data_IF_809693202306
#
_entry.id   IF_809693202306
#
_cell.length_a   1.000
_cell.length_b   1.000
_cell.length_c   1.000
_cell.angle_alpha   90.00
_cell.angle_beta   90.00
_cell.angle_gamma   90.00
#
_symmetry.space_group_name_H-M   'P 1'
#
loop_
_entity.id
_entity.type
_entity.pdbx_description
1 polymer ?
#
# COMPACT_ATOMS: atom_id res chain seq x y z
N UNK A 1 9.67 -1.17 -5.16
CA UNK A 1 10.94 -1.66 -4.26
C UNK A 1 10.58 -2.95 -4.92
N UNK A 2 9.51 -4.48 -5.03
CA UNK A 2 10.23 -5.58 -5.60
C UNK A 2 10.46 -5.65 -6.75
N UNK A 3 10.52 -4.56 -8.09
CA UNK A 3 10.83 -4.77 -9.16
C UNK A 3 12.00 -4.86 -9.47
N UNK A 4 12.37 -3.38 -8.44
CA UNK A 4 14.26 -3.29 -8.62
C UNK A 4 14.61 -4.03 -8.03
N UNK A 5 14.01 -4.77 -6.53
CA UNK A 5 15.03 -6.03 -6.24
C UNK A 5 15.27 -7.00 -7.03
N UNK A 6 14.55 -7.27 -7.99
CA UNK A 6 14.22 -7.95 -8.67
C UNK A 6 15.22 -8.55 -9.65
N UNK A 7 15.24 -7.19 -10.17
CA UNK A 7 16.19 -6.78 -11.45
C UNK A 7 17.77 -6.64 -10.63
N UNK A 8 17.92 -6.49 -9.32
CA UNK A 8 18.97 -6.55 -9.16
C UNK A 8 19.51 -7.77 -8.62
N UNK A 9 18.89 -9.17 -8.61
CA UNK A 9 18.84 -10.05 -7.93
C UNK A 9 18.93 -10.45 -6.28
N UNK A 10 18.32 -9.19 -6.02
CA UNK A 10 18.32 -9.60 -4.30
C UNK A 10 17.94 -10.32 -3.40
N UNK A 11 18.10 -11.20 -2.68
CA UNK A 11 17.83 -12.24 -2.06
C UNK A 11 15.91 -12.10 -1.34
N UNK A 12 15.61 -11.06 -0.72
CA UNK A 12 14.45 -10.44 -1.08
C UNK A 12 13.56 -10.56 -1.36
N UNK A 13 13.99 -9.91 -2.86
CA UNK A 13 12.54 -10.85 -4.30
C UNK A 13 12.98 -12.34 -4.46
N UNK A 14 13.37 -12.84 -3.91
CA UNK A 14 13.34 -14.54 -3.93
C UNK A 14 12.18 -14.77 -2.56
N UNK A 15 12.32 -14.05 -1.31
CA UNK A 15 11.74 -14.38 -0.13
C UNK A 15 9.90 -13.84 -0.63
N UNK A 16 9.75 -12.79 -1.31
CA UNK A 16 9.41 -12.13 -1.98
C UNK A 16 7.78 -13.83 -2.40
N UNK A 17 8.87 -13.85 -3.80
CA UNK A 17 8.25 -14.44 -4.69
C UNK A 17 7.91 -15.84 -3.82
N UNK A 18 9.10 -16.40 -2.80
CA UNK A 18 8.65 -17.82 -2.08
C UNK A 18 6.94 -17.50 -1.30
N UNK A 19 7.18 -16.40 -1.32
CA UNK A 19 5.60 -16.02 0.12
C UNK A 19 4.27 -16.22 -0.73
N UNK A 20 4.84 -15.73 -2.53
CA UNK A 20 3.60 -15.90 -3.45
C UNK A 20 3.07 -17.16 -3.77
N UNK A 21 4.56 -18.02 -4.14
CA UNK A 21 4.28 -19.60 -4.12
C UNK A 21 3.51 -20.21 -2.77
N UNK A 22 3.83 -19.73 -1.87
CA UNK A 22 3.09 -20.36 -0.95
C UNK A 22 1.46 -20.25 -0.39
N UNK A 23 1.08 -18.96 -1.10
CA UNK A 23 -0.03 -17.96 -0.45
C UNK A 23 -1.19 -17.50 -2.29
N UNK A 24 -1.71 -18.75 -2.29
CA UNK A 24 -2.38 -18.56 -4.10
C UNK A 24 -2.92 -17.07 -3.53
N UNK A 25 -3.42 -16.91 -2.57
CA UNK A 25 -4.00 -15.39 -2.88
C UNK A 25 -2.99 -14.18 -2.87
N UNK A 26 -2.11 -14.48 -2.35
CA UNK A 26 -0.89 -13.04 -2.11
C UNK A 26 -0.82 -12.84 -3.76
N UNK A 27 -0.91 -11.40 -4.14
CA UNK A 27 -0.93 -10.44 -4.40
C UNK A 27 0.47 -9.57 -4.61
N UNK A 28 0.85 -9.13 -4.95
CA UNK A 28 2.10 -8.22 -5.00
C UNK A 28 2.48 -7.00 -6.45
N UNK A 29 1.84 -5.98 -5.19
CA UNK A 29 1.59 -4.64 -6.49
C UNK A 29 3.27 -3.44 -6.53
N UNK A 30 3.83 -3.64 -7.57
CA UNK A 30 5.11 -2.46 -7.54
C UNK A 30 5.02 -1.56 -8.14
N UNK A 31 6.33 -0.19 -8.32
CA UNK A 31 6.38 0.54 -9.60
C UNK A 31 7.38 0.22 -10.48
N UNK A 32 6.88 -0.09 -11.38
CA UNK A 32 7.92 -0.19 -13.10
C UNK A 32 8.27 0.99 -13.69
N UNK A 33 9.80 1.28 -13.50
CA UNK A 33 9.99 2.32 -14.38
C UNK A 33 10.58 1.89 -16.04
N UNK A 34 9.79 2.45 -17.06
CA UNK A 34 10.28 2.10 -18.29
C UNK A 34 10.96 3.00 -18.71
N UNK A 35 12.64 3.27 -18.81
CA UNK A 35 13.41 4.42 -20.47
C UNK A 35 13.40 3.92 -21.39
N UNK A 36 12.85 5.01 -22.14
CA UNK A 36 12.61 5.42 -23.95
C UNK A 36 13.46 6.29 -24.36
N UNK A 37 14.85 5.41 -24.63
CA UNK A 37 15.70 6.31 -25.13
C UNK A 37 16.28 7.22 -24.28
N UNK A 38 16.93 8.02 -24.21
CA UNK A 38 17.57 8.61 -23.79
C UNK A 38 17.00 10.22 -22.84
N UNK A 39 15.81 10.46 -22.43
CA UNK A 39 14.89 11.31 -21.44
C UNK A 39 13.98 11.48 -20.93
N UNK A 40 13.16 10.06 -21.40
CA UNK A 40 11.73 9.93 -20.90
C UNK A 40 11.36 8.90 -20.48
N UNK A 41 11.39 8.96 -18.90
CA UNK A 41 10.38 7.92 -18.14
C UNK A 41 9.28 7.40 -17.98
N UNK A 42 9.11 6.37 -18.67
CA UNK A 42 7.05 5.93 -18.23
C UNK A 42 6.95 5.32 -17.01
N UNK A 43 6.39 5.49 -16.60
CA UNK A 43 5.70 4.90 -14.89
C UNK A 43 4.72 3.96 -15.03
N UNK A 44 4.88 2.78 -14.20
CA UNK A 44 3.62 1.75 -14.81
C UNK A 44 4.02 1.65 -13.08
N UNK A 45 2.28 1.43 -12.86
CA UNK A 45 2.19 0.36 -11.55
C UNK A 45 1.27 -0.49 -12.10
N UNK A 46 2.48 -1.96 -11.72
CA UNK A 46 2.28 -3.28 -12.09
C UNK A 46 1.41 -4.02 -11.03
N UNK A 47 0.74 -5.41 -11.32
CA UNK A 47 -0.08 -6.29 -10.18
C UNK A 47 0.75 -7.55 -10.70
N UNK A 48 1.31 -8.40 -9.92
CA UNK A 48 1.85 -9.90 -9.69
C UNK A 48 1.38 -10.71 -9.07
N UNK A 49 0.63 -12.37 -9.44
CA UNK A 49 1.05 -13.34 -8.52
C UNK A 49 2.01 -14.46 -9.26
N UNK A 50 1.95 -14.95 -8.42
CA UNK A 50 2.22 -16.78 -9.21
C UNK A 50 1.69 -17.48 -9.12
N UNK A 51 1.45 -18.03 -10.79
CA UNK A 51 0.56 -19.01 -11.02
C UNK A 51 1.04 -20.25 -10.81
N UNK A 52 0.31 -20.96 -9.80
CA UNK A 52 0.36 -22.72 -10.00
C UNK A 52 0.51 -23.71 -10.85
N UNK A 53 0.26 -23.13 -12.11
CA UNK A 53 -0.32 -24.09 -13.18
C UNK A 53 0.84 -23.99 -13.54
N UNK A 54 1.08 -22.87 -14.35
CA UNK A 54 2.54 -22.27 -15.36
C UNK A 54 3.49 -22.58 -14.69
N UNK A 55 3.51 -22.81 -12.95
CA UNK A 55 4.90 -22.51 -12.15
C UNK A 55 5.64 -21.47 -12.32
N UNK A 56 4.84 -20.64 -12.60
CA UNK A 56 6.00 -18.76 -12.94
C UNK A 56 4.75 -17.54 -12.17
N UNK A 57 5.53 -16.18 -12.03
CA UNK A 57 4.85 -15.71 -11.11
C UNK A 57 4.41 -15.06 -12.80
N UNK A 58 3.16 -14.27 -13.04
CA UNK A 58 2.25 -13.31 -14.31
C UNK A 58 2.00 -12.21 -13.90
N UNK A 59 2.21 -11.54 -14.40
CA UNK A 59 1.50 -10.17 -14.68
C UNK A 59 0.14 -10.13 -14.81
N UNK A 60 -0.71 -9.39 -14.00
CA UNK A 60 -2.00 -9.29 -13.94
C UNK A 60 -2.56 -8.27 -14.96
N UNK A 61 -1.94 -7.22 -13.93
CA UNK A 61 -2.62 -5.89 -14.66
C UNK A 61 -1.05 -5.04 -14.73
N UNK A 62 -1.01 -4.00 -16.05
CA UNK A 62 -0.17 -2.96 -16.19
C UNK A 62 -0.60 -1.40 -16.64
N UNK A 63 -0.57 -0.88 -15.32
CA UNK A 63 -1.17 0.27 -15.54
C UNK A 63 -0.32 1.43 -16.18
N UNK A 64 -0.22 2.76 -17.02
CA UNK A 64 0.72 3.41 -16.92
C UNK A 64 0.09 4.84 -15.80
N UNK A 65 1.08 5.39 -14.90
CA UNK A 65 0.80 6.10 -14.02
C UNK A 65 1.02 7.57 -14.98
N UNK A 66 0.48 8.73 -14.65
CA UNK A 66 0.58 10.28 -15.21
C UNK A 66 1.91 11.18 -14.83
N UNK A 67 2.85 10.25 -13.87
CA UNK A 67 3.69 10.50 -13.81
C UNK A 67 4.89 10.26 -12.53
N UNK A 68 6.02 10.63 -12.25
CA UNK A 68 6.44 9.88 -10.93
C UNK A 68 5.50 10.20 -9.84
N UNK A 69 5.69 8.72 -8.98
CA UNK A 69 4.99 8.37 -8.01
C UNK A 69 5.25 8.87 -6.79
N UNK A 70 6.86 8.92 -6.33
CA UNK A 70 7.26 9.53 -5.24
C UNK A 70 6.97 11.17 -5.21
N UNK A 71 6.27 12.02 -4.75
CA UNK A 71 6.20 12.99 -4.34
C UNK A 71 6.36 13.21 -3.22
N UNK A 72 6.82 12.72 -2.00
CA UNK A 72 6.61 12.44 -0.36
C UNK A 72 7.94 11.05 -0.44
N UNK A 73 7.90 11.25 1.42
CA UNK A 73 8.78 9.96 1.60
C UNK A 73 8.72 8.74 1.19
N UNK A 74 7.40 8.14 0.72
CA UNK A 74 7.59 6.99 0.06
C UNK A 74 6.94 6.15 0.77
N UNK A 75 6.80 5.99 1.60
CA UNK A 75 5.72 4.77 2.92
C UNK A 75 4.41 4.94 2.13
N UNK A 76 3.54 6.06 2.51
CA UNK A 76 2.12 6.28 1.60
C UNK A 76 1.56 6.57 0.33
N UNK A 77 2.93 6.44 -0.62
CA UNK A 77 2.79 6.14 -1.84
C UNK A 77 2.55 5.04 -2.19
N UNK A 78 3.31 3.80 -1.66
CA UNK A 78 3.12 2.92 -2.03
C UNK A 78 1.53 1.74 -1.56
N UNK A 79 0.83 2.70 -1.01
CA UNK A 79 -0.88 2.40 -1.12
C UNK A 79 -1.41 3.00 -2.39
N UNK A 80 -0.76 4.43 -2.85
CA UNK A 80 -2.28 4.99 -3.71
C UNK A 80 -1.51 4.75 -5.37
N UNK A 81 -0.92 4.05 -5.67
CA UNK A 81 -0.48 3.45 -6.75
C UNK A 81 -1.02 1.72 -6.83
N UNK A 82 -1.63 1.21 -5.11
CA UNK A 82 -2.01 -0.19 -5.46
C UNK A 82 -3.14 0.06 -5.81
N UNK A 83 -4.28 1.12 -4.72
CA UNK A 83 -5.49 0.99 -4.77
C UNK A 83 -6.25 1.37 -6.60
N UNK A 84 -5.49 1.52 -7.00
CA UNK A 84 -5.96 1.08 -8.48
C UNK A 84 -6.79 -0.55 -8.59
N UNK A 85 -5.81 -0.96 -8.15
CA UNK A 85 -6.13 -2.86 -8.41
C UNK A 85 -7.36 -3.28 -7.33
N UNK A 86 -7.44 -2.75 -6.36
CA UNK A 86 -8.39 -2.93 -5.38
C UNK A 86 -9.98 -3.17 -5.38
N UNK A 87 -10.56 -3.72 -5.40
CA UNK A 87 -12.14 -4.09 -5.50
C UNK A 87 -12.60 -4.98 -4.15
N UNK A 88 -14.22 -4.26 -4.26
CA UNK A 88 -15.04 -4.64 -3.19
C UNK A 88 -15.57 -3.72 -2.38
N UNK A 89 -15.85 -4.44 -1.39
CA UNK A 89 -16.81 -3.43 -0.32
C UNK A 89 -16.07 -2.62 0.52
N UNK A 90 -15.14 -3.43 1.20
CA UNK A 90 -14.22 -2.81 2.08
C UNK A 90 -12.74 -2.52 1.93
N UNK A 91 -11.41 -2.52 1.88
CA UNK A 91 -10.54 -1.99 1.79
C UNK A 91 -10.02 -1.87 3.12
N UNK A 92 -8.92 -3.11 4.06
CA UNK A 92 -8.11 -2.55 4.98
C UNK A 92 -6.83 -2.53 4.48
N UNK A 93 -5.90 -1.90 4.71
CA UNK A 93 -4.31 -1.27 4.84
C UNK A 93 -4.19 -1.24 6.52
N UNK A 94 -3.03 -1.77 6.25
CA UNK A 94 -1.73 -1.91 7.54
C UNK A 94 -0.65 -0.68 7.49
N UNK A 95 -0.36 -0.49 8.71
CA UNK A 95 1.07 0.53 8.69
C UNK A 95 0.89 2.03 7.89
N UNK A 96 -0.38 2.31 7.43
CA UNK A 96 -0.88 3.00 6.44
C UNK A 96 -0.31 4.75 7.28
N UNK A 97 1.02 4.92 7.66
CA UNK A 97 1.27 6.13 8.22
C UNK A 97 0.62 7.18 6.98
N UNK A 98 -0.21 8.18 7.31
CA UNK A 98 -0.50 9.89 7.00
C UNK A 98 0.29 10.40 7.51
N UNK A 99 1.51 10.62 6.67
CA UNK A 99 2.11 11.81 6.97
C UNK A 99 1.84 13.19 6.78
N UNK A 100 2.07 14.56 7.34
CA UNK A 100 1.21 15.71 7.39
C UNK A 100 1.76 16.60 6.17
N UNK A 101 1.94 15.95 4.68
CA UNK A 101 2.10 16.99 4.13
C UNK A 101 0.93 17.56 3.39
N UNK A 102 0.99 18.71 2.83
CA UNK A 102 -0.07 19.26 2.38
C UNK A 102 -0.69 18.68 1.48
N UNK A 103 -0.26 17.81 0.41
CA UNK A 103 -0.57 17.02 -0.32
C UNK A 103 -1.53 16.04 0.04
N UNK A 104 -0.90 15.25 0.87
CA UNK A 104 -1.81 14.23 1.84
C UNK A 104 -3.78 15.11 2.17
N UNK A 105 -3.16 16.91 2.40
CA UNK A 105 -4.54 17.16 2.49
C UNK A 105 -5.38 17.33 2.12
N UNK A 106 -4.92 17.65 0.36
CA UNK A 106 -5.65 17.67 -0.52
C UNK A 106 -6.36 16.03 -1.06
N UNK A 107 -5.50 15.01 -1.05
CA UNK A 107 -6.48 13.33 -0.38
C UNK A 107 -7.45 13.52 -0.31
N UNK A 108 -8.03 14.30 1.37
CA UNK A 108 -8.58 14.31 2.38
C UNK A 108 -9.93 14.54 1.32
N UNK A 109 -10.23 15.67 0.95
CA UNK A 109 -11.14 16.61 0.13
C UNK A 109 -11.13 15.33 -0.79
N UNK A 110 -10.86 14.61 -1.60
CA UNK A 110 -10.95 13.71 -3.18
C UNK A 110 -11.95 12.43 -2.19
N UNK A 111 -11.26 12.03 -0.63
CA UNK A 111 -11.67 10.97 -0.03
C UNK A 111 -12.79 11.13 0.17
N UNK A 112 -13.59 12.14 1.31
CA UNK A 112 -14.60 12.91 1.31
C UNK A 112 -15.86 13.22 0.55
N UNK A 113 -15.58 13.35 -0.97
CA UNK A 113 -16.53 13.39 -1.68
C UNK A 113 -16.79 11.96 -1.71
N UNK A 114 -16.04 10.70 -1.97
CA UNK A 114 -16.48 9.49 -1.95
C UNK A 114 -17.83 8.75 -1.21
N UNK A 115 -18.05 9.98 0.23
CA UNK A 115 -18.82 9.28 0.84
C UNK A 115 -20.51 10.05 0.58
N UNK A 116 -20.49 11.12 -0.31
CA UNK A 116 -21.56 11.71 -0.98
C UNK A 116 -21.92 10.65 -2.14
N UNK A 117 -21.16 9.30 -2.53
CA UNK A 117 -21.46 8.52 -3.79
C UNK A 117 -22.08 7.85 -3.56
N UNK A 118 -23.50 6.99 -3.79
CA UNK A 118 -23.75 5.12 -3.77
C UNK A 118 -22.98 4.48 -4.44
N UNK A 119 -22.55 3.44 -3.68
CA UNK A 119 -21.91 2.52 -4.37
C UNK A 119 -22.55 0.90 -4.25
N UNK A 120 -23.39 0.61 -5.20
CA UNK A 120 -24.80 0.35 -4.90
C UNK A 120 -25.84 0.39 -3.69
N UNK A 121 -25.85 -0.22 -3.06
CA UNK A 121 -26.95 -0.20 -2.12
C UNK A 121 -26.70 1.14 -0.81
N UNK A 122 -25.18 1.23 -0.91
CA UNK A 122 -25.07 2.25 0.33
C UNK A 122 -23.93 3.09 0.00
N UNK A 123 -23.69 4.25 0.90
CA UNK A 123 -22.62 4.91 1.11
C UNK A 123 -21.46 4.10 1.83
N UNK A 124 -20.09 4.65 1.40
CA UNK A 124 -18.76 4.32 2.19
C UNK A 124 -18.82 4.84 3.66
N UNK A 125 -18.22 3.82 4.40
CA UNK A 125 -18.31 4.49 5.67
C UNK A 125 -16.94 3.81 6.90
N UNK A 126 -16.61 4.82 7.45
CA UNK A 126 -15.24 4.71 8.14
C UNK A 126 -15.73 3.97 9.30
N UNK A 127 -14.54 2.67 9.49
CA UNK A 127 -15.19 1.67 10.12
C UNK A 127 -13.81 1.44 11.30
N UNK A 128 -13.97 2.29 12.27
CA UNK A 128 -12.83 2.13 13.23
C UNK A 128 -12.85 0.65 14.14
N UNK A 129 -11.68 0.13 13.70
CA UNK A 129 -11.66 -1.11 15.28
C UNK A 129 -10.70 -1.18 16.46
N UNK A 130 -10.87 -1.13 17.35
CA UNK A 130 -9.77 -1.66 18.14
C UNK A 130 -8.35 -2.10 17.98
N UNK A 131 -7.45 -1.09 18.01
CA UNK A 131 -6.20 -1.50 17.35
C UNK A 131 -5.41 -2.32 18.96
N UNK A 132 -5.20 -3.60 18.84
CA UNK A 132 -4.56 -4.85 20.19
C UNK A 132 -3.07 -4.78 19.95
N UNK A 133 -2.41 -4.04 20.96
CA UNK A 133 -0.67 -4.19 20.84
C UNK A 133 -0.32 -5.69 21.56
N UNK A 134 -0.34 -6.31 21.20
CA UNK A 134 0.14 -7.70 22.09
C UNK A 134 1.39 -7.68 22.34
N UNK A 135 2.37 -6.70 22.34
CA UNK A 135 3.60 -6.60 22.20
C UNK A 135 3.98 -5.83 23.58
N UNK A 136 3.14 -5.27 24.24
CA UNK A 136 3.22 -4.47 25.15
C UNK A 136 3.36 -4.95 26.81
N UNK A 137 3.51 -6.29 26.49
CA UNK A 137 3.19 -7.29 27.88
C UNK A 137 5.05 -8.00 27.97
N UNK A 138 5.75 -7.34 27.10
CA UNK A 138 6.70 -8.61 26.49
C UNK A 138 8.25 -7.63 27.30
N UNK A 139 8.18 -6.43 27.38
CA UNK A 139 9.17 -5.89 27.90
C UNK A 139 8.87 -4.24 28.59
N UNK A 140 9.53 -3.80 29.46
CA UNK A 140 9.36 -2.12 29.75
C UNK A 140 9.44 -1.43 28.20
N UNK A 141 10.40 -1.67 27.49
CA UNK A 141 10.73 -1.36 26.55
C UNK A 141 9.71 -1.08 24.99
N UNK A 142 8.77 -2.44 24.89
CA UNK A 142 7.67 -2.87 24.50
C UNK A 142 6.64 -2.07 24.89
N UNK A 143 6.45 -2.22 26.09
CA UNK A 143 5.60 -1.10 26.71
C UNK A 143 5.66 0.48 26.23
N UNK A 144 6.65 1.01 26.25
CA UNK A 144 6.96 1.91 26.04
C UNK A 144 6.92 2.13 24.44
N UNK A 145 6.99 1.87 23.46
CA UNK A 145 7.53 1.26 22.06
C UNK A 145 5.03 1.50 21.75
N UNK A 146 4.72 0.42 22.65
CA UNK A 146 3.14 0.26 22.30
C UNK A 146 2.12 1.68 22.32
N UNK A 147 2.83 2.49 23.72
CA UNK A 147 2.22 3.41 24.16
C UNK A 147 2.34 4.93 23.43
N UNK A 148 3.63 4.56 22.58
CA UNK A 148 3.95 5.40 21.66
C UNK A 148 3.18 5.54 20.57
N UNK A 149 3.06 4.27 19.63
CA UNK A 149 1.87 3.82 18.90
C UNK A 149 0.87 3.99 19.15
N UNK A 150 0.36 3.92 20.66
CA UNK A 150 -1.12 3.90 20.77
C UNK A 150 -1.56 5.70 20.96
N UNK A 151 -0.49 6.28 21.40
CA UNK A 151 -0.77 8.05 21.50
C UNK A 151 -0.88 8.48 20.11
N UNK A 152 0.44 8.02 19.24
CA UNK A 152 0.67 8.92 17.85
C UNK A 152 -0.63 8.63 17.04
N UNK A 153 -1.33 7.31 16.88
CA UNK A 153 -2.20 7.05 16.86
C UNK A 153 -4.22 7.14 16.82
N UNK A 154 -3.57 7.58 17.79
CA UNK A 154 -5.30 7.70 18.26
C UNK A 154 -5.12 9.22 19.04
N UNK A 155 -4.27 10.29 18.88
CA UNK A 155 -4.30 11.80 19.09
C UNK A 155 -4.14 12.43 17.70
N UNK A 156 -3.63 11.82 16.90
CA UNK A 156 -3.25 12.59 15.49
C UNK A 156 -4.62 12.18 14.70
N UNK A 157 -5.49 11.21 15.11
CA UNK A 157 -6.78 10.99 14.08
C UNK A 157 -8.06 11.63 14.39
N UNK A 158 -8.12 11.79 16.54
CA UNK A 158 -9.10 12.62 16.84
C UNK A 158 -9.57 13.63 16.34
N UNK A 159 -8.47 15.10 16.31
CA UNK A 159 -7.87 16.24 15.72
C UNK A 159 -8.11 16.67 14.48
N UNK A 160 -8.26 16.27 13.54
CA UNK A 160 -8.98 16.68 12.02
C UNK A 160 -9.61 15.42 11.41
#
# INVERSE_FOLDING_TARGET
MYGYQKGNGESRAEEILYLMKNNEALRVAYVDEFRFGREEVEYYSVLVKYDQLLKQEVEIYRIRLPGPLKLGEGKPENQNHAIIFTRGDAVQTIDMNQDFYFEEALKMRNLLEEFKTYYGIRRPTILGVRENIFTGSVSSLARFMSALEMSFVTWASVFL
#
